data_IF_475612461859
#
_entry.id   IF_475612461859
#
_cell.length_a   1.000
_cell.length_b   1.000
_cell.length_c   1.000
_cell.angle_alpha   90.00
_cell.angle_beta   90.00
_cell.angle_gamma   90.00
#
_symmetry.space_group_name_H-M   'P 1'
#
loop_
_entity.id
_entity.type
_entity.pdbx_description
1 polymer ?
#
# COMPACT_ATOMS: atom_id res chain seq x y z
N UNK A 1 -3.23 -7.18 -35.34
CA UNK A 1 -2.24 -7.65 -35.64
C UNK A 1 -0.82 -6.17 -35.24
N UNK A 2 -1.19 -5.25 -35.83
CA UNK A 2 -0.55 -3.94 -35.71
C UNK A 2 -0.30 -3.27 -34.47
N UNK A 3 -1.91 -3.51 -33.85
CA UNK A 3 -1.75 -2.68 -32.60
C UNK A 3 -1.81 -3.61 -31.76
N UNK A 4 -1.64 -4.84 -31.98
CA UNK A 4 -0.63 -5.63 -31.15
C UNK A 4 0.56 -6.16 -30.70
N UNK A 5 1.30 -6.03 -31.91
CA UNK A 5 2.40 -5.81 -31.99
C UNK A 5 3.24 -4.45 -31.22
N UNK A 6 2.45 -3.41 -31.45
CA UNK A 6 2.50 -1.99 -30.94
C UNK A 6 2.07 -2.13 -28.91
N UNK A 7 0.99 -2.88 -29.02
CA UNK A 7 1.16 -2.85 -27.35
C UNK A 7 2.02 -4.13 -26.99
N UNK A 8 2.79 -4.81 -27.69
CA UNK A 8 3.93 -5.98 -27.40
C UNK A 8 4.88 -5.21 -26.91
N UNK A 9 5.34 -4.49 -28.06
CA UNK A 9 6.29 -3.25 -28.01
C UNK A 9 6.39 -2.11 -26.46
N UNK A 10 5.18 -1.98 -26.61
CA UNK A 10 5.22 -0.84 -25.22
C UNK A 10 5.30 -2.05 -23.80
N UNK A 11 4.49 -3.21 -24.04
CA UNK A 11 4.71 -4.44 -22.72
C UNK A 11 6.55 -4.35 -22.75
N UNK A 12 7.09 -4.70 -23.23
CA UNK A 12 8.26 -5.34 -23.77
C UNK A 12 9.30 -4.00 -22.93
N UNK A 13 8.92 -2.67 -23.64
CA UNK A 13 10.22 -1.39 -22.98
C UNK A 13 9.50 -1.32 -21.40
N UNK A 14 7.96 -1.61 -21.40
CA UNK A 14 7.64 -0.96 -19.64
C UNK A 14 8.28 -2.57 -18.54
N UNK A 15 8.81 -3.57 -19.67
CA UNK A 15 9.34 -4.79 -18.81
C UNK A 15 10.75 -4.36 -18.50
N UNK A 16 11.40 -3.34 -19.20
CA UNK A 16 12.45 -2.75 -18.94
C UNK A 16 12.99 -1.53 -18.26
N UNK A 17 11.91 -0.85 -17.72
CA UNK A 17 11.72 0.08 -16.65
C UNK A 17 12.63 -0.40 -15.79
N UNK A 18 13.33 0.12 -14.98
CA UNK A 18 13.94 0.34 -13.81
C UNK A 18 13.59 1.44 -12.83
N UNK A 19 12.68 1.05 -11.96
CA UNK A 19 11.91 1.87 -10.81
C UNK A 19 13.29 3.00 -10.22
N UNK A 20 13.24 4.00 -9.82
CA UNK A 20 13.84 4.95 -8.88
C UNK A 20 13.95 4.14 -7.66
N UNK A 21 15.23 4.65 -6.98
CA UNK A 21 15.56 4.09 -5.65
C UNK A 21 13.92 4.39 -5.00
N UNK A 22 13.51 3.37 -3.75
CA UNK A 22 12.26 3.85 -3.08
C UNK A 22 13.05 4.37 -1.68
N UNK A 23 11.75 5.35 -0.97
CA UNK A 23 12.32 6.05 0.06
C UNK A 23 13.27 5.34 0.87
N UNK A 24 14.48 5.54 1.37
CA UNK A 24 15.12 4.67 2.15
C UNK A 24 14.84 4.33 3.60
N UNK A 25 13.67 4.32 4.11
CA UNK A 25 12.83 3.70 5.31
C UNK A 25 11.29 4.27 4.88
N UNK A 26 10.75 2.64 4.44
CA UNK A 26 9.44 2.59 4.77
C UNK A 26 9.65 1.45 6.17
N UNK A 27 9.30 2.64 7.18
CA UNK A 27 8.76 1.87 8.61
C UNK A 27 7.50 1.41 8.49
N UNK A 28 7.02 0.29 8.88
CA UNK A 28 6.13 -0.35 9.29
C UNK A 28 6.13 -1.25 10.84
N UNK A 29 4.51 -0.75 11.22
CA UNK A 29 4.59 -1.36 12.32
C UNK A 29 3.51 -2.88 12.82
N UNK A 30 4.70 -3.99 12.52
CA UNK A 30 3.96 -5.12 12.04
C UNK A 30 3.26 -5.65 13.12
N UNK A 31 3.82 -4.79 14.33
CA UNK A 31 3.69 -5.85 15.71
C UNK A 31 2.09 -5.27 15.94
N UNK A 32 1.69 -4.05 16.08
CA UNK A 32 0.38 -3.84 16.43
C UNK A 32 -0.47 -3.86 15.00
N UNK A 33 -0.19 -4.01 13.81
CA UNK A 33 -1.18 -4.53 12.61
C UNK A 33 -1.17 -5.98 13.34
N UNK A 34 -0.57 -7.04 13.83
CA UNK A 34 -0.73 -8.04 14.15
C UNK A 34 -1.60 -8.46 15.50
N UNK A 35 -1.74 -7.30 16.13
CA UNK A 35 -2.35 -7.29 17.48
C UNK A 35 -3.83 -6.70 17.62
N UNK A 36 -3.96 -5.97 16.10
CA UNK A 36 -5.41 -5.79 15.76
C UNK A 36 -5.96 -6.71 15.23
N UNK A 37 -5.45 -7.54 14.13
CA UNK A 37 -6.23 -8.38 13.34
C UNK A 37 -6.33 -9.99 14.52
N UNK A 38 -5.42 -10.11 14.99
CA UNK A 38 -5.41 -11.25 15.93
C UNK A 38 -6.51 -11.41 16.75
N UNK A 39 -6.37 -9.80 17.92
CA UNK A 39 -7.60 -10.02 18.58
C UNK A 39 -9.05 -9.73 18.07
N UNK A 40 -9.02 -9.52 16.87
CA UNK A 40 -10.54 -9.15 15.98
C UNK A 40 -10.60 -10.99 15.40
N UNK A 41 -9.67 -11.83 15.49
CA UNK A 41 -9.91 -12.81 14.89
C UNK A 41 -10.55 -13.74 16.23
N UNK A 42 -9.94 -13.70 17.55
CA UNK A 42 -10.11 -14.59 18.51
C UNK A 42 -11.44 -13.63 18.77
N UNK A 43 -11.95 -13.16 18.73
CA UNK A 43 -13.44 -12.54 18.70
C UNK A 43 -14.49 -13.05 17.82
N UNK A 44 -13.80 -13.57 17.35
CA UNK A 44 -15.18 -14.22 15.58
C UNK A 44 -15.34 -12.74 15.08
N UNK A 45 -14.25 -11.89 15.06
CA UNK A 45 -15.23 -10.38 14.55
C UNK A 45 -14.27 -10.63 12.92
N UNK A 46 -15.42 -10.88 12.17
CA UNK A 46 -14.78 -10.30 10.60
C UNK A 46 -14.68 -9.03 10.01
N UNK A 47 -15.49 -7.89 10.61
CA UNK A 47 -15.15 -6.91 10.29
C UNK A 47 -15.02 -5.89 11.60
N UNK A 48 -13.48 -5.02 11.11
CA UNK A 48 -12.89 -4.17 11.96
C UNK A 48 -14.18 -3.08 11.64
N UNK A 49 -14.02 -2.45 13.21
CA UNK A 49 -14.72 -1.14 13.33
C UNK A 49 -13.33 0.07 12.84
N UNK A 50 -14.54 1.06 12.23
CA UNK A 50 -14.01 2.00 11.60
C UNK A 50 -12.23 2.57 12.33
N UNK A 51 -12.13 2.73 13.74
CA UNK A 51 -10.89 2.85 14.51
C UNK A 51 -10.01 1.95 14.83
N UNK A 52 -10.43 0.52 14.47
CA UNK A 52 -9.69 -0.56 13.83
C UNK A 52 -9.20 -0.54 12.82
N UNK A 53 -9.55 -0.53 11.75
CA UNK A 53 -9.53 -0.41 10.36
C UNK A 53 -8.11 1.23 10.43
N UNK A 54 -8.54 2.10 10.65
CA UNK A 54 -7.76 3.27 10.75
C UNK A 54 -6.10 3.06 11.61
N UNK A 55 -6.65 2.85 12.83
CA UNK A 55 -5.41 2.19 13.26
C UNK A 55 -4.32 1.31 12.76
N UNK A 56 -5.02 0.20 12.53
CA UNK A 56 -4.18 -0.63 11.45
C UNK A 56 -3.63 -0.26 9.93
N UNK A 57 -4.45 1.36 9.31
CA UNK A 57 -3.74 1.96 8.19
C UNK A 57 -2.64 2.79 8.54
N UNK A 58 -2.90 3.32 9.83
CA UNK A 58 -1.77 4.46 10.42
C UNK A 58 -0.33 3.29 10.95
N UNK A 59 -0.48 2.29 11.30
CA UNK A 59 0.50 1.20 11.79
C UNK A 59 1.09 0.85 10.60
N UNK A 60 0.72 0.81 9.32
CA UNK A 60 1.64 1.17 7.93
C UNK A 60 1.97 2.41 7.41
N UNK A 61 1.70 3.60 8.18
CA UNK A 61 1.52 4.95 7.89
C UNK A 61 1.22 5.40 6.73
N UNK A 62 -0.04 4.73 6.25
CA UNK A 62 -1.06 5.42 5.66
C UNK A 62 -2.10 7.09 6.41
N UNK A 63 -1.73 7.47 5.82
CA UNK A 63 -2.44 9.38 6.64
C UNK A 63 -3.96 9.22 6.75
N UNK A 64 -4.40 9.36 7.62
CA UNK A 64 -5.60 9.50 8.35
C UNK A 64 -6.08 10.24 9.15
N UNK A 65 -7.44 10.76 9.22
CA UNK A 65 -7.95 11.79 10.18
C UNK A 65 -8.01 11.03 11.40
N UNK A 66 -8.23 12.00 12.66
CA UNK A 66 -8.23 11.62 13.74
C UNK A 66 -9.59 11.15 14.20
N UNK A 67 -9.66 10.22 14.60
CA UNK A 67 -10.83 9.35 14.85
C UNK A 67 -10.79 9.20 16.64
N UNK A 68 -12.59 9.79 17.03
CA UNK A 68 -12.28 9.49 18.79
C UNK A 68 -13.95 8.47 18.94
N UNK A 69 -14.19 7.37 19.64
CA UNK A 69 -15.25 7.43 19.79
C UNK A 69 -15.87 7.68 21.34
N UNK A 70 -17.21 8.04 21.09
CA UNK A 70 -17.93 8.32 22.26
C UNK A 70 -19.16 7.44 22.68
N UNK A 71 -19.14 6.82 23.81
CA UNK A 71 -20.07 5.91 24.11
C UNK A 71 -21.82 6.67 25.07
N UNK A 72 -21.48 8.22 25.07
CA UNK A 72 -22.47 8.65 25.55
C UNK A 72 -22.50 10.32 24.56
N UNK A 73 -23.80 11.05 24.96
CA UNK A 73 -23.89 12.21 24.56
C UNK A 73 -23.04 13.17 25.22
N UNK A 74 -22.48 13.34 26.46
CA UNK A 74 -21.12 13.94 27.30
C UNK A 74 -19.83 13.79 26.87
N UNK A 75 -19.61 12.30 27.17
CA UNK A 75 -18.25 12.25 26.16
C UNK A 75 -18.16 12.95 24.63
N UNK A 76 -19.74 12.70 23.41
CA UNK A 76 -19.52 13.33 22.72
C UNK A 76 -19.26 14.58 22.21
N UNK A 77 -19.79 15.54 23.09
CA UNK A 77 -19.89 17.03 23.42
C UNK A 77 -18.22 17.37 24.06
N UNK A 78 -18.07 16.26 24.77
CA UNK A 78 -16.57 16.88 25.16
C UNK A 78 -14.77 16.44 24.33
N UNK A 79 -15.34 15.62 23.63
CA UNK A 79 -14.21 15.27 22.49
C UNK A 79 -14.21 16.00 21.59
N UNK A 80 -16.00 16.36 21.04
CA UNK A 80 -15.85 17.31 19.57
C UNK A 80 -15.60 18.86 20.01
N UNK A 81 -15.59 19.55 21.32
CA UNK A 81 -14.68 20.95 21.86
C UNK A 81 -13.40 20.31 21.82
N UNK A 82 -12.35 19.11 22.08
CA UNK A 82 -11.43 18.84 22.20
C UNK A 82 -10.83 18.98 20.75
N UNK A 83 -11.39 18.19 19.51
CA UNK A 83 -11.11 18.46 18.27
C UNK A 83 -11.12 19.54 17.44
N UNK A 84 -11.99 20.56 18.06
CA UNK A 84 -12.79 21.71 17.54
C UNK A 84 -13.43 21.48 16.03
N UNK A 85 -14.49 22.39 16.37
CA UNK A 85 -15.15 22.21 15.02
C UNK A 85 -15.06 23.42 13.99
N UNK A 86 -15.57 22.76 12.74
CA UNK A 86 -16.51 21.87 12.96
C UNK A 86 -16.44 20.39 13.09
N UNK A 87 -17.17 19.71 13.30
CA UNK A 87 -16.90 17.95 13.05
C UNK A 87 -18.19 17.22 12.66
N UNK A 88 -17.34 16.15 12.58
CA UNK A 88 -18.19 15.00 11.50
C UNK A 88 -18.60 13.74 12.61
N UNK A 89 -19.97 13.62 13.05
CA UNK A 89 -20.43 12.41 13.84
C UNK A 89 -20.60 11.40 13.17
N UNK A 90 -20.58 10.08 13.56
CA UNK A 90 -20.83 8.96 12.55
C UNK A 90 -21.06 7.81 13.71
N UNK A 91 -22.18 7.18 13.63
CA UNK A 91 -22.74 5.94 14.28
C UNK A 91 -21.00 4.93 14.28
N UNK A 92 -21.13 4.35 15.65
CA UNK A 92 -20.22 3.56 16.01
C UNK A 92 -21.03 1.74 15.76
N UNK A 93 -20.94 1.02 15.38
CA UNK A 93 -21.59 -0.51 15.18
C UNK A 93 -20.88 -1.17 14.32
N UNK A 94 -20.59 -2.37 14.54
CA UNK A 94 -20.11 -3.50 13.77
C UNK A 94 -21.11 -3.89 13.22
N UNK A 95 -22.18 -3.62 13.16
CA UNK A 95 -23.52 -4.47 12.47
C UNK A 95 -24.55 -3.59 11.33
N UNK A 96 -23.50 -2.34 11.27
CA UNK A 96 -24.31 -1.56 11.05
C UNK A 96 -22.60 -0.84 9.64
N UNK A 97 -22.76 -1.81 8.80
CA UNK A 97 -21.90 -1.69 7.54
C UNK A 97 -21.67 -0.41 6.69
N UNK A 98 -23.37 0.03 6.33
CA UNK A 98 -23.27 1.39 5.66
C UNK A 98 -23.80 2.15 6.36
N UNK A 99 -22.93 2.82 6.58
CA UNK A 99 -23.59 4.21 7.73
C UNK A 99 -24.16 5.23 7.16
N UNK A 100 -23.73 5.54 5.77
CA UNK A 100 -24.85 6.71 4.74
C UNK A 100 -26.30 6.01 4.91
N UNK A 101 -26.75 4.42 4.48
CA UNK A 101 -27.58 4.30 4.31
C UNK A 101 -28.72 3.82 5.55
N UNK A 102 -27.85 3.85 6.91
CA UNK A 102 -28.83 4.17 7.88
C UNK A 102 -29.19 5.39 8.54
N UNK A 103 -28.68 6.21 7.67
CA UNK A 103 -28.46 7.91 8.07
C UNK A 103 -27.94 8.30 9.85
N UNK A 104 -26.79 7.43 9.37
CA UNK A 104 -25.65 7.18 11.05
C UNK A 104 -24.45 8.29 10.42
N UNK A 105 -24.56 9.27 9.34
CA UNK A 105 -23.46 10.11 9.28
C UNK A 105 -24.21 11.39 9.13
N UNK A 106 -23.69 12.33 10.50
CA UNK A 106 -23.98 13.77 10.51
C UNK A 106 -22.45 14.75 10.22
N UNK A 107 -22.96 15.56 9.29
CA UNK A 107 -21.61 16.75 8.62
C UNK A 107 -21.89 17.56 9.16
N UNK A 108 -20.78 18.93 9.48
CA UNK A 108 -20.46 20.04 9.57
C UNK A 108 -20.96 20.37 10.96
N UNK A 109 -20.98 19.61 11.84
CA UNK A 109 -21.50 20.15 13.28
C UNK A 109 -20.47 21.23 13.83
N UNK A 110 -21.44 22.30 14.33
CA UNK A 110 -20.59 23.36 14.63
C UNK A 110 -20.24 24.05 16.05
N UNK A 111 -20.85 23.32 16.81
CA UNK A 111 -21.04 23.28 18.10
C UNK A 111 -21.57 22.18 19.22
N UNK A 112 -21.16 22.59 20.29
CA UNK A 112 -21.70 21.18 21.33
C UNK A 112 -23.09 20.89 21.15
N UNK A 113 -24.15 21.97 21.05
CA UNK A 113 -25.43 21.33 20.84
C UNK A 113 -25.88 20.59 19.95
N UNK A 114 -25.63 21.07 18.32
CA UNK A 114 -25.77 20.34 17.14
C UNK A 114 -25.05 18.82 17.34
N UNK A 115 -23.52 18.85 18.00
CA UNK A 115 -22.99 17.40 18.73
C UNK A 115 -24.28 16.52 19.61
N UNK A 116 -24.89 17.68 20.50
CA UNK A 116 -25.57 16.74 21.40
C UNK A 116 -27.14 15.71 20.54
N UNK A 117 -27.55 16.60 19.62
CA UNK A 117 -28.99 16.74 19.02
C UNK A 117 -28.78 15.62 17.63
N UNK A 118 -27.06 15.63 17.17
CA UNK A 118 -26.85 14.68 16.46
C UNK A 118 -26.40 13.25 17.10
N UNK A 119 -26.00 13.42 18.14
CA UNK A 119 -25.97 12.00 18.72
C UNK A 119 -27.25 11.32 19.13
N UNK A 120 -28.15 11.47 19.10
CA UNK A 120 -28.96 11.42 19.71
C UNK A 120 -30.32 10.78 17.89
N UNK A 121 -29.77 11.90 17.47
CA UNK A 121 -30.23 11.56 15.78
C UNK A 121 -29.92 10.14 15.52
N UNK A 122 -28.59 10.20 15.60
CA UNK A 122 -27.55 9.09 14.94
C UNK A 122 -28.72 7.36 15.69
N UNK A 123 -28.57 7.62 16.95
CA UNK A 123 -28.49 6.55 17.80
C UNK A 123 -29.81 6.47 17.30
N UNK A 124 -30.97 7.28 17.44
CA UNK A 124 -32.46 6.69 16.71
C UNK A 124 -32.44 6.07 15.01
N UNK A 125 -31.70 6.97 14.45
CA UNK A 125 -31.63 6.25 12.71
C UNK A 125 -31.27 4.37 13.09
N UNK A 126 -29.98 4.19 13.67
CA UNK A 126 -29.44 3.72 13.84
C UNK A 126 -30.14 2.33 14.28
N UNK A 127 -31.02 2.69 15.71
CA UNK A 127 -32.04 1.46 16.02
C UNK A 127 -33.15 1.19 14.87
N UNK A 128 -33.56 2.50 14.17
CA UNK A 128 -34.78 2.12 13.03
C UNK A 128 -34.62 1.46 12.05
N UNK A 129 -32.95 1.48 11.78
CA UNK A 129 -32.53 0.69 10.44
C UNK A 129 -32.16 -0.71 10.96
N UNK A 130 -31.93 -0.77 11.94
CA UNK A 130 -31.36 -2.40 12.29
C UNK A 130 -31.52 -2.38 13.78
N UNK A 131 -33.22 -2.57 14.42
CA UNK A 131 -33.23 -2.87 15.85
C UNK A 131 -32.49 -3.93 16.79
N UNK A 132 -31.78 -4.48 16.35
CA UNK A 132 -30.69 -6.23 17.39
C UNK A 132 -29.67 -5.09 16.69
N UNK A 133 -28.94 -4.43 16.12
CA UNK A 133 -27.65 -4.06 16.26
C UNK A 133 -26.77 -3.42 17.07
N UNK A 134 -25.89 -4.16 17.94
CA UNK A 134 -25.03 -3.07 18.77
C UNK A 134 -24.21 -1.95 18.61
N UNK A 135 -25.21 -1.24 19.31
CA UNK A 135 -24.83 0.42 18.92
C UNK A 135 -23.57 0.52 20.48
N UNK A 136 -22.27 1.16 20.03
CA UNK A 136 -21.10 1.28 20.41
C UNK A 136 -20.84 2.72 20.88
N UNK A 137 -22.12 3.77 20.52
CA UNK A 137 -21.93 5.21 20.25
C UNK A 137 -21.48 5.56 19.15
N UNK A 138 -21.35 6.83 18.98
CA UNK A 138 -20.57 7.46 17.67
C UNK A 138 -19.35 7.56 17.62
N UNK A 139 -18.33 7.75 16.83
CA UNK A 139 -16.96 8.70 16.59
C UNK A 139 -17.62 10.18 15.61
N UNK A 140 -16.54 10.76 16.49
CA UNK A 140 -15.87 11.95 16.45
C UNK A 140 -15.23 12.22 15.11
N UNK A 141 -14.66 13.00 14.41
CA UNK A 141 -13.54 13.25 13.41
C UNK A 141 -13.91 14.47 13.02
N UNK A 142 -12.40 15.36 13.11
CA UNK A 142 -12.49 16.93 12.30
C UNK A 142 -13.20 16.87 10.96
N UNK A 143 -13.63 17.79 10.37
CA UNK A 143 -14.37 17.88 8.93
C UNK A 143 -12.98 18.36 8.25
N UNK A 144 -12.82 17.67 7.38
CA UNK A 144 -11.88 18.13 6.15
C UNK A 144 -12.54 19.22 5.51
N UNK A 145 -11.84 20.17 4.83
CA UNK A 145 -12.26 21.34 4.10
C UNK A 145 -11.75 21.09 3.00
N UNK A 146 -12.72 22.10 1.60
CA UNK A 146 -11.98 22.29 0.80
C UNK A 146 -11.00 20.83 -0.19
N UNK A 147 -11.95 19.86 -0.12
CA UNK A 147 -11.36 18.64 -0.98
C UNK A 147 -11.98 18.99 -2.38
N UNK A 148 -10.87 19.09 -3.22
CA UNK A 148 -11.02 19.38 -4.60
C UNK A 148 -11.78 17.87 -5.46
N UNK A 149 -11.08 16.98 -4.85
CA UNK A 149 -11.13 15.29 -5.13
C UNK A 149 -11.36 14.23 -3.98
N UNK A 150 -12.10 13.46 -4.30
CA UNK A 150 -11.78 12.45 -3.77
C UNK A 150 -11.42 10.85 -4.36
N UNK A 151 -10.24 10.38 -3.69
CA UNK A 151 -9.95 9.10 -4.01
C UNK A 151 -10.64 8.00 -3.55
N UNK A 152 -10.53 6.55 -4.20
CA UNK A 152 -10.68 5.47 -3.94
C UNK A 152 -9.61 4.57 -4.10
N UNK A 153 -9.14 4.29 -2.91
CA UNK A 153 -7.55 3.01 -2.53
C UNK A 153 -8.40 2.05 -2.36
N UNK A 154 -8.91 0.71 -2.28
CA UNK A 154 -9.67 -0.99 -2.37
C UNK A 154 -8.60 -1.49 -2.47
N UNK A 155 -9.01 -2.81 -1.83
CA UNK A 155 -8.48 -3.78 -2.01
C UNK A 155 -9.13 -5.27 -2.00
N UNK A 156 -9.45 -6.47 -2.99
CA UNK A 156 -10.31 -7.43 -2.61
C UNK A 156 -9.55 -8.57 -3.10
N UNK A 157 -9.52 -9.16 -2.20
CA UNK A 157 -8.89 -10.92 -2.44
C UNK A 157 -9.72 -11.69 -3.77
N UNK A 158 -9.30 -12.01 -4.83
CA UNK A 158 -9.76 -12.56 -5.52
C UNK A 158 -9.24 -14.05 -5.51
N UNK A 159 -9.85 -15.06 -6.11
CA UNK A 159 -9.87 -16.35 -5.99
C UNK A 159 -8.58 -17.19 -6.73
N UNK A 160 -8.34 -16.73 -7.72
CA UNK A 160 -7.23 -17.01 -8.38
C UNK A 160 -5.76 -16.21 -8.31
N UNK A 161 -6.31 -14.48 -8.34
CA UNK A 161 -4.72 -13.68 -8.78
C UNK A 161 -4.75 -13.33 -7.04
N UNK A 162 -5.12 -13.47 -5.52
CA UNK A 162 -5.17 -13.31 -4.48
C UNK A 162 -5.50 -12.07 -4.24
N UNK A 163 -4.50 -11.43 -3.70
CA UNK A 163 -5.42 -9.79 -3.33
C UNK A 163 -5.18 -8.74 -4.71
N UNK A 164 -6.26 -8.03 -5.01
CA UNK A 164 -5.97 -7.15 -5.80
C UNK A 164 -6.08 -6.07 -5.05
N UNK A 165 -5.42 -4.72 -5.26
CA UNK A 165 -5.64 -3.15 -5.20
C UNK A 165 -6.21 -2.97 -6.63
N UNK A 166 -7.18 -1.98 -6.25
CA UNK A 166 -7.53 -0.84 -6.79
C UNK A 166 -7.55 0.68 -6.17
N UNK A 167 -7.59 1.35 -7.41
CA UNK A 167 -7.04 2.49 -7.38
C UNK A 167 -8.28 3.62 -8.43
N UNK A 168 -8.88 4.60 -8.13
CA UNK A 168 -9.57 5.47 -8.99
C UNK A 168 -10.25 6.80 -8.11
N UNK A 169 -10.89 7.29 -8.96
CA UNK A 169 -11.59 8.80 -8.43
C UNK A 169 -13.14 8.00 -7.15
N UNK A 170 -13.09 8.45 -6.27
CA UNK A 170 -13.95 8.52 -4.80
C UNK A 170 -14.81 9.32 -5.00
N UNK A 171 -16.01 9.01 -4.05
CA UNK A 171 -16.85 9.67 -3.97
C UNK A 171 -18.02 9.60 -4.24
N UNK A 172 -18.86 10.22 -4.78
CA UNK A 172 -20.43 9.83 -5.26
C UNK A 172 -20.61 9.49 -6.25
N UNK A 173 -19.43 10.01 -7.18
CA UNK A 173 -19.67 9.40 -8.62
C UNK A 173 -18.66 8.73 -9.36
N UNK A 174 -18.28 7.82 -8.02
CA UNK A 174 -17.19 6.67 -8.35
C UNK A 174 -18.08 5.44 -9.06
N UNK A 175 -19.51 5.33 -9.13
CA UNK A 175 -20.17 4.45 -9.39
C UNK A 175 -20.65 4.61 -10.80
N UNK A 176 -21.03 6.38 -11.16
CA UNK A 176 -21.24 6.36 -12.65
C UNK A 176 -19.79 6.76 -13.36
N UNK A 177 -18.60 7.03 -13.34
CA UNK A 177 -17.49 7.43 -13.78
C UNK A 177 -16.95 6.13 -14.19
N UNK A 178 -16.81 5.01 -13.15
CA UNK A 178 -16.21 3.70 -13.23
C UNK A 178 -14.68 4.10 -13.72
N UNK A 179 -14.37 4.97 -12.93
CA UNK A 179 -12.82 5.66 -13.45
C UNK A 179 -11.57 4.84 -12.13
N UNK A 180 -11.82 3.47 -12.30
CA UNK A 180 -10.71 2.97 -11.72
C UNK A 180 -9.70 1.96 -12.27
N UNK A 181 -8.46 1.12 -12.19
CA UNK A 181 -7.26 0.54 -12.55
C UNK A 181 -6.91 -0.32 -11.27
N UNK A 182 -6.49 -1.44 -11.20
CA UNK A 182 -6.30 -2.58 -10.78
C UNK A 182 -4.71 -2.83 -10.51
N UNK A 183 -4.31 -3.47 -9.70
CA UNK A 183 -2.79 -3.83 -9.64
C UNK A 183 -2.68 -5.11 -8.95
N UNK A 184 -1.70 -5.84 -9.05
CA UNK A 184 -1.08 -7.01 -7.99
C UNK A 184 -0.25 -6.41 -6.99
N UNK A 185 -0.46 -6.77 -6.37
CA UNK A 185 1.08 -6.18 -4.87
C UNK A 185 1.89 -7.72 -5.27
N UNK A 186 3.06 -7.21 -4.54
CA UNK A 186 3.91 -6.32 -4.15
C UNK A 186 3.73 -5.19 -5.14
N UNK A 187 4.12 -3.93 -5.21
CA UNK A 187 3.82 -2.46 -5.85
C UNK A 187 5.56 -1.70 -5.61
N UNK A 188 6.27 -1.40 -6.33
CA UNK A 188 7.30 -0.39 -6.48
C UNK A 188 6.46 1.13 -7.04
N UNK A 189 7.46 2.04 -6.79
CA UNK A 189 6.86 3.23 -7.03
C UNK A 189 6.78 3.72 -8.53
N UNK A 190 7.42 2.82 -9.59
CA UNK A 190 7.21 2.37 -11.33
C UNK A 190 5.88 2.04 -11.43
N UNK A 191 5.46 0.92 -10.74
CA UNK A 191 4.14 -0.03 -10.54
C UNK A 191 2.76 0.82 -9.69
N UNK A 192 3.12 1.10 -9.11
CA UNK A 192 2.06 1.96 -8.45
C UNK A 192 1.97 3.63 -9.36
N UNK A 193 2.87 4.27 -10.10
CA UNK A 193 2.64 5.41 -10.84
C UNK A 193 1.63 5.06 -12.05
N UNK A 194 2.31 3.74 -12.49
CA UNK A 194 1.46 3.32 -13.87
C UNK A 194 -0.01 2.99 -13.13
N UNK A 195 0.01 2.05 -12.28
CA UNK A 195 -1.69 2.12 -11.54
C UNK A 195 -2.28 3.48 -11.73
N UNK A 196 -1.87 4.35 -11.45
CA UNK A 196 -2.50 5.72 -11.03
C UNK A 196 -2.34 6.46 -12.64
N UNK A 197 -1.71 6.30 -13.88
CA UNK A 197 -1.42 6.75 -15.07
C UNK A 197 -2.66 6.07 -15.97
N UNK A 198 -3.18 5.13 -15.68
CA UNK A 198 -4.53 4.08 -16.32
C UNK A 198 -5.75 4.85 -15.75
N UNK A 199 -5.90 5.62 -15.15
CA UNK A 199 -7.28 6.62 -14.43
C UNK A 199 -7.02 8.02 -15.17
N UNK A 200 -8.00 8.24 -15.64
CA UNK A 200 -8.63 9.80 -15.19
C UNK A 200 -8.30 10.94 -14.31
N UNK A 201 -8.38 10.13 -13.34
CA UNK A 201 -8.55 11.18 -11.85
C UNK A 201 -6.87 11.38 -12.08
N UNK A 202 -6.03 10.84 -12.24
CA UNK A 202 -5.06 11.09 -12.62
C UNK A 202 -4.36 12.07 -13.10
N UNK A 203 -4.50 12.72 -14.46
CA UNK A 203 -4.63 13.67 -15.18
C UNK A 203 -5.49 15.39 -13.96
N UNK A 204 -5.90 15.27 -13.44
CA UNK A 204 -6.57 16.18 -12.57
C UNK A 204 -5.42 16.21 -11.17
N UNK A 205 -5.06 15.25 -10.87
CA UNK A 205 -3.93 15.26 -9.79
C UNK A 205 -2.45 16.02 -10.16
N UNK A 206 -2.47 15.79 -11.51
CA UNK A 206 -1.40 16.84 -12.33
C UNK A 206 -1.48 18.14 -12.00
N UNK A 207 -2.11 18.29 -11.62
CA UNK A 207 -2.74 20.06 -11.71
C UNK A 207 -3.91 20.22 -13.06
N UNK A 208 -4.86 20.99 -12.62
CA UNK A 208 -5.59 21.04 -13.78
C UNK A 208 -6.59 22.53 -13.45
N UNK A 209 -6.15 23.25 -14.39
CA UNK A 209 -6.67 24.86 -13.90
C UNK A 209 -6.47 25.62 -12.73
N UNK A 210 -7.39 25.62 -12.24
CA UNK A 210 -6.76 26.66 -10.75
C UNK A 210 -7.07 25.67 -9.25
N UNK A 211 -6.55 24.58 -9.82
CA UNK A 211 -6.85 23.57 -8.66
C UNK A 211 -5.09 22.69 -8.97
N UNK A 212 -4.31 23.27 -7.79
CA UNK A 212 -3.04 22.76 -7.72
C UNK A 212 -2.30 20.80 -7.77
N UNK A 213 -1.30 21.23 -8.46
CA UNK A 213 -0.76 19.86 -8.40
C UNK A 213 -0.88 18.95 -7.03
N UNK A 214 -1.70 17.90 -6.57
CA UNK A 214 -1.42 16.78 -5.67
C UNK A 214 0.38 16.50 -5.46
N UNK A 215 0.51 16.27 -4.53
CA UNK A 215 1.79 15.21 -3.93
C UNK A 215 1.76 13.89 -4.56
N UNK A 216 2.09 13.22 -5.78
CA UNK A 216 1.87 12.68 -6.42
C UNK A 216 3.25 11.13 -5.73
N UNK A 217 4.02 12.08 -5.51
CA UNK A 217 5.38 11.13 -4.89
C UNK A 217 4.53 10.66 -3.36
N UNK A 218 3.85 11.03 -2.65
CA UNK A 218 3.36 10.76 -1.50
C UNK A 218 2.29 9.33 -1.59
N UNK A 219 1.45 9.67 -3.06
CA UNK A 219 0.00 9.06 -3.34
C UNK A 219 1.16 7.73 -3.66
N UNK A 220 2.03 7.62 -4.35
CA UNK A 220 2.98 6.62 -4.83
C UNK A 220 3.37 5.60 -3.83
N UNK A 221 3.49 6.42 -2.57
CA UNK A 221 4.44 6.03 -1.55
C UNK A 221 2.89 5.28 -0.58
N UNK A 222 1.71 6.04 -0.45
CA UNK A 222 0.60 5.32 0.07
C UNK A 222 0.00 4.07 -0.39
N UNK A 223 -0.27 4.24 -2.31
CA UNK A 223 -0.29 2.94 -2.88
C UNK A 223 0.73 1.38 -2.19
N UNK A 224 2.51 1.95 -1.97
CA UNK A 224 3.20 1.19 -1.62
C UNK A 224 2.54 0.50 -0.35
N UNK A 225 2.27 1.07 0.38
CA UNK A 225 2.48 0.82 2.10
C UNK A 225 1.06 -0.13 2.04
N UNK A 226 0.00 0.22 1.22
CA UNK A 226 -1.09 -0.24 1.11
C UNK A 226 -0.91 -2.08 0.55
N UNK A 227 -0.07 -2.26 -0.73
CA UNK A 227 0.35 -3.04 -1.19
C UNK A 227 1.37 -4.21 -0.40
N UNK A 228 1.99 -3.65 0.58
CA UNK A 228 2.61 -4.02 1.88
C UNK A 228 2.02 -4.97 3.00
N UNK A 229 0.82 -3.83 3.70
CA UNK A 229 -0.19 -4.13 4.14
C UNK A 229 -0.96 -5.58 4.08
N UNK A 230 -1.51 -5.99 2.49
CA UNK A 230 -1.99 -7.02 1.93
C UNK A 230 -0.87 -8.04 1.71
N UNK A 231 0.42 -7.85 1.42
CA UNK A 231 1.25 -8.62 1.57
C UNK A 231 1.49 -9.45 3.19
N UNK A 232 1.86 -8.80 3.71
CA UNK A 232 2.08 -8.99 5.43
C UNK A 232 1.03 -9.89 6.45
N UNK A 233 -0.72 -9.31 5.73
CA UNK A 233 -1.77 -10.01 6.02
C UNK A 233 -3.20 -10.71 5.23
N UNK A 234 -2.57 -12.13 5.25
CA UNK A 234 -3.50 -12.90 4.67
C UNK A 234 -4.60 -12.93 4.61
N UNK A 235 -4.96 -12.82 6.18
CA UNK A 235 -6.45 -12.52 6.70
C UNK A 235 -7.32 -11.40 5.87
N UNK A 236 -6.73 -10.42 5.36
CA UNK A 236 -7.39 -9.17 4.56
C UNK A 236 -7.99 -9.69 3.39
N UNK A 237 -9.62 -9.99 3.49
CA UNK A 237 -10.22 -10.14 2.54
C UNK A 237 -10.77 -9.42 1.80
N UNK A 238 -11.36 -7.96 2.27
CA UNK A 238 -11.28 -6.49 1.67
C UNK A 238 -11.02 -5.90 2.25
N UNK A 239 -10.95 -4.58 1.70
CA UNK A 239 -10.15 -3.08 2.47
C UNK A 239 -10.77 -2.31 1.55
N UNK A 240 -11.52 -1.63 1.88
CA UNK A 240 -11.79 -0.19 1.42
C UNK A 240 -11.46 1.14 2.17
N UNK A 241 -10.99 2.26 1.29
CA UNK A 241 -10.81 3.59 1.89
C UNK A 241 -11.65 4.73 0.65
N UNK A 242 -12.56 5.29 1.61
CA UNK A 242 -13.25 5.87 0.57
C UNK A 242 -14.17 6.74 1.39
N UNK A 243 -14.16 7.96 1.48
CA UNK A 243 -12.85 8.52 0.68
C UNK A 243 -11.26 8.54 1.30
N UNK A 244 -10.24 8.87 0.10
CA UNK A 244 -8.76 9.02 0.78
C UNK A 244 -8.98 10.54 0.40
N UNK A 245 -9.20 11.67 1.15
CA UNK A 245 -8.97 13.04 0.34
C UNK A 245 -7.66 13.92 0.32
N UNK A 246 -7.45 14.60 -0.28
CA UNK A 246 -6.43 15.76 -0.66
C UNK A 246 -6.36 16.69 0.46
N UNK A 247 -5.36 16.85 1.22
CA UNK A 247 -5.52 18.14 2.34
C UNK A 247 -3.91 19.23 1.66
N UNK A 248 -4.20 20.12 2.75
CA UNK A 248 -2.79 21.13 2.43
C UNK A 248 -1.71 20.65 2.83
N UNK A 249 -1.48 19.30 3.65
CA UNK A 249 -0.60 18.66 3.98
C UNK A 249 0.32 17.09 3.30
N UNK A 250 -1.11 16.83 2.46
CA UNK A 250 -0.97 15.52 1.44
C UNK A 250 -2.07 14.76 1.44
N UNK A 251 -2.67 13.69 2.14
CA UNK A 251 -3.60 13.07 1.91
C UNK A 251 -3.79 12.32 3.31
N UNK A 252 -5.41 12.24 3.77
CA UNK A 252 -6.17 11.48 4.47
C UNK A 252 -7.29 10.95 4.11
N UNK A 253 -7.15 9.56 4.74
CA UNK A 253 -8.30 8.65 4.73
C UNK A 253 -8.80 9.33 5.62
N UNK A 254 -10.13 9.36 5.34
CA UNK A 254 -11.12 9.69 5.75
C UNK A 254 -12.52 8.89 6.74
N UNK A 255 -12.43 7.18 5.37
CA UNK A 255 -13.34 6.41 6.16
C UNK A 255 -12.58 5.13 5.90
N UNK A 256 -12.48 4.13 6.47
CA UNK A 256 -11.72 2.86 6.31
C UNK A 256 -12.96 2.10 6.84
N UNK A 257 -12.85 0.78 5.81
CA UNK A 257 -12.93 -0.43 7.00
C UNK A 257 -12.32 -1.67 5.61
N UNK A 258 -12.32 -2.33 6.57
CA UNK A 258 -11.60 -4.46 6.43
C UNK A 258 -12.70 -5.61 6.88
N UNK A 259 -12.51 -6.14 5.88
CA UNK A 259 -13.28 -7.43 6.54
C UNK A 259 -11.78 -8.70 6.51
N UNK A 260 -11.94 -9.37 7.36
CA UNK A 260 -11.05 -10.18 7.78
C UNK A 260 -12.31 -11.52 7.57
N UNK A 261 -11.07 -12.68 6.93
CA UNK A 261 -11.64 -13.98 7.34
C UNK A 261 -9.91 -15.01 7.38
N UNK A 262 -10.10 -16.29 7.95
CA UNK A 262 -9.31 -16.98 7.98
C UNK A 262 -8.65 -17.59 7.13
N UNK A 263 -7.47 -17.81 7.11
CA UNK A 263 -6.24 -17.27 5.89
C UNK A 263 -6.42 -18.76 5.21
N UNK A 264 -6.88 -19.32 4.19
CA UNK A 264 -6.23 -20.50 2.97
C UNK A 264 -5.40 -20.68 2.99
N UNK A 265 -4.72 -19.60 2.88
CA UNK A 265 -2.71 -19.89 2.46
C UNK A 265 -2.48 -18.61 3.63
N UNK A 266 -0.61 -18.79 4.34
CA UNK A 266 -0.13 -18.32 5.73
C UNK A 266 0.19 -17.50 4.16
N UNK A 267 0.63 -16.10 4.56
CA UNK A 267 1.58 -14.76 3.98
C UNK A 267 2.75 -15.48 4.11
N UNK A 268 3.86 -15.45 2.84
CA UNK A 268 3.19 -14.75 1.66
C UNK A 268 2.98 -15.56 0.42
N UNK A 269 2.44 -17.04 1.13
CA UNK A 269 1.96 -17.76 -0.10
C UNK A 269 0.63 -17.33 -0.73
N UNK A 270 0.05 -16.54 0.10
CA UNK A 270 -1.60 -15.86 -0.44
C UNK A 270 -1.30 -15.07 -1.99
N UNK A 271 0.13 -14.58 -1.87
CA UNK A 271 0.07 -13.91 -3.20
C UNK A 271 0.51 -14.48 -4.42
N UNK A 272 0.55 -14.12 -5.76
CA UNK A 272 0.88 -14.85 -6.99
C UNK A 272 2.19 -14.15 -7.30
N UNK A 273 2.23 -13.27 -6.66
CA UNK A 273 3.48 -12.49 -7.42
C UNK A 273 4.36 -12.59 -5.88
N UNK A 274 5.90 -13.30 -5.65
CA UNK A 274 6.47 -13.25 -4.46
C UNK A 274 7.09 -12.15 -4.02
N UNK A 275 7.12 -11.42 -2.99
CA UNK A 275 7.48 -10.45 -2.68
C UNK A 275 8.92 -10.50 -2.37
N UNK A 276 9.69 -9.16 -2.54
CA UNK A 276 11.06 -9.42 -1.26
C UNK A 276 11.53 -9.74 -0.33
N UNK A 277 12.31 -10.92 -0.64
CA UNK A 277 12.37 -11.95 0.67
C UNK A 277 13.60 -11.57 1.72
N UNK A 278 13.08 -10.63 2.14
CA UNK A 278 13.82 -9.67 3.47
C UNK A 278 14.39 -10.67 4.43
N UNK A 279 13.90 -11.81 4.04
CA UNK A 279 14.27 -12.92 5.57
C UNK A 279 15.93 -13.29 5.01
N UNK A 280 16.58 -12.88 3.92
CA UNK A 280 17.65 -13.23 3.56
C UNK A 280 18.69 -11.69 3.51
N UNK A 281 18.07 -10.63 4.37
CA UNK A 281 19.23 -9.71 4.88
C UNK A 281 19.80 -9.91 5.95
N UNK A 282 21.37 -10.18 5.95
CA UNK A 282 22.36 -10.00 7.14
C UNK A 282 23.18 -9.09 6.61
N UNK A 283 23.50 -8.36 8.13
CA UNK A 283 24.78 -7.93 7.92
C UNK A 283 26.13 -8.91 8.81
N UNK A 284 27.03 -8.66 8.05
CA UNK A 284 28.23 -9.64 8.41
C UNK A 284 29.48 -8.53 8.04
N UNK A 285 30.97 -8.95 8.56
CA UNK A 285 31.84 -9.28 8.19
C UNK A 285 33.10 -9.65 7.36
N UNK A 286 33.50 -9.39 6.75
CA UNK A 286 34.41 -10.11 6.15
C UNK A 286 35.72 -10.73 6.95
N UNK A 287 36.51 -11.59 6.30
CA UNK A 287 37.70 -12.10 7.60
C UNK A 287 38.80 -10.79 7.17
N UNK A 288 38.51 -9.81 6.57
CA UNK A 288 39.39 -9.07 6.32
C UNK A 288 39.11 -7.49 7.07
N UNK A 289 37.55 -7.62 7.87
CA UNK A 289 37.15 -6.36 8.74
C UNK A 289 36.33 -5.63 7.79
N UNK A 290 36.21 -5.72 6.61
CA UNK A 290 34.92 -5.01 6.01
C UNK A 290 33.36 -5.45 6.09
N UNK A 291 33.02 -4.33 6.93
CA UNK A 291 31.85 -4.36 6.81
C UNK A 291 30.70 -4.61 5.52
N UNK A 292 29.82 -5.57 6.21
CA UNK A 292 29.43 -5.78 4.34
C UNK A 292 27.72 -6.40 4.49
N UNK A 293 26.77 -5.67 3.70
CA UNK A 293 25.26 -5.95 3.95
C UNK A 293 25.29 -6.89 2.57
N UNK A 294 24.48 -7.72 3.05
CA UNK A 294 23.96 -9.38 1.93
C UNK A 294 22.25 -9.01 1.69
N UNK A 295 21.92 -8.62 1.30
CA UNK A 295 20.50 -8.77 0.73
C UNK A 295 20.22 -9.43 -0.76
N UNK A 296 19.03 -9.56 -0.82
CA UNK A 296 18.38 -9.71 -2.07
C UNK A 296 18.54 -8.68 -3.05
N UNK A 297 19.10 -8.93 -4.57
CA UNK A 297 18.67 -7.62 -5.30
C UNK A 297 17.66 -6.85 -5.54
N UNK A 298 17.54 -5.67 -6.01
CA UNK A 298 16.42 -4.98 -5.86
C UNK A 298 16.43 -4.60 -7.52
N UNK A 299 15.56 -4.04 -8.17
CA UNK A 299 15.25 -3.19 -9.02
C UNK A 299 16.50 -2.05 -9.48
N UNK A 300 15.87 -1.53 -8.43
CA UNK A 300 16.72 -0.29 -8.00
C UNK A 300 17.95 -0.36 -7.64
N UNK A 301 19.08 -1.56 -7.95
CA UNK A 301 20.25 -1.87 -8.34
C UNK A 301 20.98 -2.04 -9.14
N UNK A 302 20.23 -1.20 -10.30
CA UNK A 302 21.02 -1.23 -11.61
C UNK A 302 21.68 -0.40 -11.84
N UNK A 303 22.31 0.97 -11.09
CA UNK A 303 23.59 1.69 -11.01
C UNK A 303 24.47 0.55 -10.29
N UNK A 304 24.30 0.03 -9.12
CA UNK A 304 25.21 0.14 -8.47
C UNK A 304 26.24 -1.69 -9.01
N UNK A 305 25.02 -2.53 -10.23
CA UNK A 305 25.40 -3.60 -10.65
C UNK A 305 26.11 -3.34 -11.90
N UNK A 306 26.31 -2.09 -12.48
CA UNK A 306 26.80 -1.52 -13.72
C UNK A 306 28.36 -0.99 -12.96
N UNK A 307 28.20 -0.22 -12.02
CA UNK A 307 29.63 0.08 -11.41
C UNK A 307 30.41 -1.13 -10.82
N UNK A 308 29.83 -2.39 -10.41
CA UNK A 308 30.23 -3.30 -10.02
C UNK A 308 30.84 -4.22 -11.62
N UNK A 309 30.12 -4.14 -12.83
CA UNK A 309 30.69 -5.01 -13.73
C UNK A 309 31.43 -4.08 -14.46
N UNK A 310 31.50 -2.52 -14.17
CA UNK A 310 33.08 -1.60 -14.91
C UNK A 310 33.92 -1.65 -14.24
N UNK A 311 33.82 -2.33 -12.83
CA UNK A 311 34.83 -2.91 -12.25
C UNK A 311 35.65 -4.32 -12.50
N UNK A 312 35.26 -5.10 -12.82
CA UNK A 312 35.47 -6.28 -13.25
C UNK A 312 36.80 -6.34 -14.64
N UNK A 313 37.61 -7.33 -14.29
CA UNK A 313 38.58 -7.50 -15.34
C UNK A 313 38.24 -8.36 -16.18
N UNK A 314 38.31 -8.28 -17.92
CA UNK A 314 38.42 -8.72 -19.05
C UNK A 314 37.89 -10.22 -18.68
N UNK A 315 38.81 -10.59 -18.12
CA UNK A 315 38.74 -12.51 -17.95
C UNK A 315 37.78 -12.59 -16.43
N UNK A 316 37.48 -11.99 -15.94
CA UNK A 316 36.38 -11.99 -15.09
C UNK A 316 34.98 -12.17 -15.43
N UNK A 317 34.86 -10.82 -16.48
CA UNK A 317 33.30 -10.76 -17.52
C UNK A 317 33.63 -12.12 -18.43
N UNK A 318 34.56 -12.40 -18.78
CA UNK A 318 34.36 -13.21 -19.69
C UNK A 318 33.99 -14.73 -19.24
N UNK A 319 34.68 -15.37 -17.83
CA UNK A 319 34.56 -16.18 -17.36
C UNK A 319 33.12 -16.52 -16.85
N UNK A 320 32.43 -15.11 -16.39
CA UNK A 320 30.93 -15.36 -16.30
C UNK A 320 30.00 -15.44 -17.24
N UNK A 321 30.73 -14.61 -18.27
CA UNK A 321 29.32 -14.58 -19.57
C UNK A 321 29.70 -15.19 -20.26
N UNK A 322 30.67 -15.99 -20.46
CA UNK A 322 31.45 -16.84 -21.88
C UNK A 322 31.55 -15.76 -23.18
N UNK A 323 31.45 -14.61 -22.99
CA UNK A 323 31.40 -13.62 -24.22
C UNK A 323 32.20 -12.61 -23.56
N UNK A 324 32.99 -11.38 -24.94
CA UNK A 324 33.50 -10.38 -24.55
C UNK A 324 32.53 -9.33 -24.47
N UNK A 325 32.24 -8.76 -23.06
CA UNK A 325 31.22 -7.81 -23.00
C UNK A 325 31.87 -6.35 -22.66
N UNK A 326 31.58 -5.49 -23.40
CA UNK A 326 32.06 -4.30 -22.80
C UNK A 326 31.42 -3.70 -22.38
N UNK A 327 29.77 -3.92 -22.00
CA UNK A 327 29.09 -3.14 -21.07
C UNK A 327 27.87 -3.62 -21.01
N UNK A 328 27.09 -3.99 -20.01
CA UNK A 328 25.55 -4.39 -20.18
C UNK A 328 25.07 -3.99 -20.31
N UNK A 329 23.95 -4.50 -21.69
CA UNK A 329 23.10 -4.14 -22.64
C UNK A 329 21.75 -3.60 -21.41
N UNK A 330 20.75 -3.29 -22.00
CA UNK A 330 19.77 -2.38 -20.63
C UNK A 330 18.96 -3.34 -20.49
N UNK A 331 18.46 -4.02 -21.49
CA UNK A 331 17.65 -5.71 -21.46
C UNK A 331 18.56 -6.84 -20.42
N UNK A 332 19.39 -6.77 -20.72
CA UNK A 332 20.16 -7.38 -19.54
C UNK A 332 20.01 -7.15 -18.62
N UNK A 333 20.23 -6.08 -17.88
CA UNK A 333 20.57 -5.11 -16.74
C UNK A 333 19.14 -5.35 -16.03
N UNK A 334 18.04 -5.20 -16.56
CA UNK A 334 16.49 -5.07 -16.17
C UNK A 334 16.42 -6.59 -15.71
N UNK A 335 16.80 -7.46 -16.74
CA UNK A 335 16.66 -8.90 -16.74
C UNK A 335 17.54 -9.33 -14.85
N UNK A 336 18.07 -8.98 -15.13
CA UNK A 336 18.96 -8.78 -13.85
C UNK A 336 18.78 -8.42 -12.13
N UNK A 337 18.16 -7.37 -12.36
CA UNK A 337 17.37 -6.88 -11.27
C UNK A 337 16.08 -6.65 -10.91
N UNK A 338 15.43 -7.22 -11.98
CA UNK A 338 13.99 -7.33 -12.05
C UNK A 338 13.71 -9.10 -11.87
N UNK A 339 13.44 -9.64 -10.84
CA UNK A 339 13.27 -10.89 -10.47
C UNK A 339 12.51 -11.18 -9.99
N UNK A 340 11.72 -12.41 -10.28
CA UNK A 340 10.41 -13.19 -9.73
C UNK A 340 10.48 -13.28 -8.20
N UNK A 341 11.90 -13.76 -7.40
CA UNK A 341 11.91 -13.99 -6.22
C UNK A 341 11.14 -15.49 -5.82
N UNK A 342 10.66 -16.19 -6.58
CA UNK A 342 9.97 -17.70 -6.72
C UNK A 342 11.11 -18.66 -7.18
N UNK A 343 11.51 -18.24 -8.65
CA UNK A 343 12.31 -19.02 -9.39
C UNK A 343 13.76 -18.35 -9.65
N UNK A 344 14.00 -17.08 -8.99
CA UNK A 344 14.83 -16.25 -9.69
C UNK A 344 15.56 -15.69 -8.20
N UNK A 345 16.66 -16.09 -7.74
CA UNK A 345 17.48 -15.42 -6.30
C UNK A 345 18.54 -15.04 -6.86
N UNK A 346 18.73 -13.70 -6.30
CA UNK A 346 19.59 -12.86 -6.56
C UNK A 346 20.39 -12.65 -4.93
N UNK A 347 21.31 -12.70 -4.53
CA UNK A 347 22.23 -12.02 -3.27
C UNK A 347 23.19 -10.80 -3.65
N UNK A 348 23.23 -9.78 -3.72
CA UNK A 348 24.00 -8.87 -3.44
C UNK A 348 24.89 -8.73 -2.33
N UNK A 349 25.73 -8.69 -2.58
CA UNK A 349 26.95 -8.21 -1.67
C UNK A 349 27.25 -6.71 -1.59
N UNK A 350 27.00 -5.69 -0.37
CA UNK A 350 27.48 -4.39 0.20
C UNK A 350 28.13 -3.64 0.95
N UNK A 351 29.27 -3.02 0.33
CA UNK A 351 30.10 -2.74 1.20
C UNK A 351 29.78 -1.44 1.79
N UNK A 352 29.33 -1.00 3.33
CA UNK A 352 29.26 0.33 3.70
C UNK A 352 30.27 0.96 3.90
N UNK A 353 30.15 2.50 3.27
CA UNK A 353 30.83 3.55 3.16
C UNK A 353 30.28 4.38 3.59
N UNK A 354 31.06 5.28 4.23
CA UNK A 354 30.11 6.58 4.76
C UNK A 354 29.15 7.58 3.98
N UNK A 355 29.71 7.32 2.58
CA UNK A 355 28.91 8.46 1.99
C UNK A 355 28.52 7.41 0.50
N UNK A 356 28.28 6.60 0.07
CA UNK A 356 28.31 6.03 -0.85
C UNK A 356 28.17 4.02 -0.45
N UNK A 357 26.83 3.67 -0.84
CA UNK A 357 26.80 2.33 -0.91
C UNK A 357 27.24 1.54 -2.27
N UNK A 358 27.97 0.59 -2.12
CA UNK A 358 28.82 -0.08 -3.63
C UNK A 358 28.58 -1.66 -3.55
N UNK A 359 28.13 -1.56 -4.59
CA UNK A 359 28.38 -3.42 -5.12
C UNK A 359 29.52 -3.98 -4.71
N UNK A 360 29.72 -5.19 -4.30
CA UNK A 360 30.84 -5.66 -3.98
C UNK A 360 31.15 -7.48 -4.86
N UNK A 361 29.67 -7.70 -5.02
CA UNK A 361 29.76 -9.07 -5.44
C UNK A 361 27.98 -9.48 -5.76
N UNK A 362 27.77 -10.58 -6.49
CA UNK A 362 26.39 -10.72 -6.42
C UNK A 362 26.37 -12.41 -6.85
N UNK A 363 25.83 -12.68 -5.82
CA UNK A 363 25.64 -14.81 -6.32
C UNK A 363 24.24 -14.68 -6.85
N UNK A 364 24.17 -15.82 -7.63
CA UNK A 364 22.71 -15.81 -8.38
C UNK A 364 21.96 -17.57 -8.50
N UNK A 365 20.51 -17.40 -8.32
CA UNK A 365 20.21 -19.28 -8.25
C UNK A 365 19.23 -18.71 -9.24
N UNK A 366 19.36 -19.93 -10.30
CA UNK A 366 17.85 -19.61 -11.15
C UNK A 366 17.35 -20.89 -11.19
N UNK A 367 16.11 -21.66 -10.31
CA UNK A 367 15.62 -22.63 -10.92
C UNK A 367 15.21 -23.25 -12.80
N UNK A 368 15.26 -24.06 -12.74
CA UNK A 368 15.08 -24.84 -13.99
C UNK A 368 13.74 -25.16 -14.38
N UNK A 369 12.94 -24.95 -15.07
CA UNK A 369 11.73 -25.41 -15.25
C UNK A 369 10.70 -26.43 -14.77
N UNK A 370 11.85 -27.21 -14.28
CA UNK A 370 11.07 -28.76 -13.58
C UNK A 370 10.97 -28.96 -12.27
N UNK A 371 11.95 -27.90 -11.35
CA UNK A 371 11.75 -27.41 -10.13
C UNK A 371 12.97 -28.18 -9.52
N UNK A 372 13.53 -28.85 -10.39
CA UNK A 372 14.50 -30.12 -10.16
C UNK A 372 15.89 -29.72 -9.94
N UNK A 373 16.08 -28.33 -10.71
CA UNK A 373 17.58 -28.57 -11.51
C UNK A 373 17.85 -27.24 -11.09
N UNK A 374 19.20 -26.35 -11.03
CA UNK A 374 18.99 -24.90 -10.30
C UNK A 374 20.92 -24.67 -10.76
N UNK A 375 20.97 -23.77 -11.31
CA UNK A 375 21.83 -22.69 -11.66
C UNK A 375 22.19 -21.96 -10.71
N UNK A 376 23.57 -21.99 -10.80
CA UNK A 376 24.20 -20.84 -9.68
C UNK A 376 25.41 -19.89 -10.14
#
# INVERSE_FOLDING_TARGET
>A
AFMDLYRDSQNIQMLQEIPSRLPKHLEFDRDTGHQIIHAALEQNTTLLTETESKALLSAYGIPINSVKTAPSIEDAVQKACKVGFPVALKINSRDITHKSDANGVLLDLKNAQEVSNAFDQIIQNAKSYNPKARLDGVTIQPMIKNTDFELILGAKKDRDFGPVILFGMGGILTEVLKDQAIALPPLNRLLAKRLMEKTRVYQLLRGYRNIPAANLDLLEEILIRLAHLLTDFSEIQELDINPLVITVTGFSAVDARILLKAPEKPSPLHLVISPYPDQYEEHTTTNTGIDIFIRPIRPEDAPLLVDLFESLSPRSVYLRFFTPLKQLPHSMLARFTQIDYDRHIALVALAESKSNEKMIGVARVILGGNFRQAEF
#
